data_IF_795881939994
#
_entry.id   IF_795881939994
#
_cell.length_a   1.000
_cell.length_b   1.000
_cell.length_c   1.000
_cell.angle_alpha   90.00
_cell.angle_beta   90.00
_cell.angle_gamma   90.00
#
_symmetry.space_group_name_H-M   'P 1'
#
loop_
_entity.id
_entity.type
_entity.pdbx_description
1 polymer ?
#
# COMPACT_ATOMS: atom_id res chain seq x y z
N UNK A 1 15.96 -11.23 -18.94
CA UNK A 1 14.70 -10.95 -18.23
C UNK A 1 15.02 -12.07 -16.75
N UNK A 2 14.92 -11.87 -15.65
CA UNK A 2 15.39 -12.60 -14.71
C UNK A 2 13.95 -13.03 -13.77
N UNK A 3 13.78 -14.43 -13.71
CA UNK A 3 12.31 -15.12 -13.16
C UNK A 3 12.93 -15.03 -11.62
N UNK A 4 12.32 -14.66 -10.48
CA UNK A 4 12.50 -15.05 -9.44
C UNK A 4 10.80 -15.53 -8.94
N UNK A 5 11.13 -16.65 -7.29
CA UNK A 5 10.07 -16.59 -6.63
C UNK A 5 9.57 -15.91 -6.00
N UNK A 6 8.10 -15.78 -5.32
CA UNK A 6 7.76 -14.88 -4.81
C UNK A 6 8.42 -14.53 -3.68
N UNK A 7 9.23 -14.98 -3.10
CA UNK A 7 9.83 -15.44 -1.43
C UNK A 7 11.27 -14.53 -2.09
N UNK A 8 11.90 -14.99 -2.87
CA UNK A 8 13.04 -13.96 -3.38
C UNK A 8 12.81 -13.02 -3.51
N UNK A 9 11.60 -12.14 -4.77
CA UNK A 9 11.50 -10.74 -5.18
C UNK A 9 10.86 -9.98 -4.06
N UNK A 10 10.16 -10.79 -2.94
CA UNK A 10 10.14 -10.05 -1.97
C UNK A 10 11.17 -9.54 -1.05
N UNK A 11 12.38 -10.82 -0.66
CA UNK A 11 13.37 -10.80 -0.01
C UNK A 11 14.13 -9.68 -0.01
N UNK A 12 14.45 -9.93 -1.80
CA UNK A 12 14.83 -8.82 -2.48
C UNK A 12 14.55 -7.37 -2.65
N UNK A 13 13.72 -7.40 -2.53
CA UNK A 13 13.05 -5.82 -3.48
C UNK A 13 12.12 -5.02 -2.28
N UNK A 14 12.04 -5.78 -1.32
CA UNK A 14 11.02 -5.23 -0.16
C UNK A 14 11.63 -4.80 1.24
N UNK A 15 12.44 -3.82 1.43
CA UNK A 15 13.04 -4.10 2.69
C UNK A 15 12.62 -2.81 4.02
N UNK A 16 13.21 -3.14 5.08
CA UNK A 16 12.65 -2.05 5.86
C UNK A 16 12.23 -1.08 5.43
N UNK A 17 11.41 -0.20 6.26
CA UNK A 17 11.73 1.16 5.69
C UNK A 17 10.94 1.77 4.35
N UNK A 18 11.43 0.99 3.12
CA UNK A 18 10.99 0.74 2.27
C UNK A 18 9.87 1.35 1.85
N UNK A 19 9.84 1.40 0.76
CA UNK A 19 8.32 1.76 -0.13
C UNK A 19 7.64 0.68 -1.02
N UNK A 20 6.37 0.16 -0.79
CA UNK A 20 6.03 -0.52 -1.48
C UNK A 20 4.25 -0.40 -2.38
N UNK A 21 4.33 -0.23 -3.46
CA UNK A 21 2.84 -0.59 -4.20
C UNK A 21 2.44 -1.13 -4.89
N UNK A 22 1.64 -1.78 -4.27
CA UNK A 22 0.77 -3.16 -4.65
C UNK A 22 -0.55 -2.80 -5.26
N UNK A 23 -0.42 -2.61 -6.34
CA UNK A 23 -1.72 -2.06 -7.49
C UNK A 23 -2.58 -3.32 -7.31
N UNK A 24 -4.00 -3.02 -8.08
CA UNK A 24 -5.07 -4.13 -8.69
C UNK A 24 -6.28 -3.55 -7.93
N UNK A 25 -7.40 -3.71 -8.89
CA UNK A 25 -8.61 -3.27 -8.80
C UNK A 25 -9.74 -4.51 -8.63
N UNK A 26 -10.14 -4.41 -7.23
CA UNK A 26 -11.40 -5.34 -6.90
C UNK A 26 -10.96 -6.94 -7.15
N UNK A 27 -10.14 -7.78 -8.20
CA UNK A 27 -10.19 -8.69 -8.68
C UNK A 27 -8.73 -9.14 -8.93
N UNK A 28 -7.51 -8.27 -8.77
CA UNK A 28 -6.63 -8.15 -9.38
C UNK A 28 -5.73 -7.85 -7.91
N UNK A 29 -6.18 -8.51 -6.73
CA UNK A 29 -5.77 -8.09 -5.47
C UNK A 29 -4.71 -8.96 -5.32
N UNK A 30 -3.17 -8.03 -5.12
CA UNK A 30 -2.49 -9.05 -4.93
C UNK A 30 -1.90 -9.57 -3.46
N UNK A 31 -2.62 -10.35 -3.40
CA UNK A 31 -2.94 -10.76 -1.34
C UNK A 31 -1.32 -11.75 -1.52
N UNK A 32 -1.51 -12.83 -2.52
CA UNK A 32 0.24 -13.27 -2.50
C UNK A 32 1.68 -12.60 -2.08
N UNK A 33 1.54 -11.09 -2.69
CA UNK A 33 2.63 -10.98 -2.51
C UNK A 33 2.35 -9.74 -1.21
N UNK A 34 1.07 -9.43 -0.52
CA UNK A 34 0.83 -9.03 0.73
C UNK A 34 1.53 -9.70 1.98
N UNK A 35 0.43 -11.26 1.71
CA UNK A 35 0.83 -12.37 2.83
C UNK A 35 2.59 -12.35 2.75
N UNK A 36 2.92 -12.60 1.54
CA UNK A 36 4.85 -12.58 1.54
C UNK A 36 5.44 -11.68 2.54
N UNK A 37 5.30 -10.34 2.31
CA UNK A 37 5.73 -9.03 2.74
C UNK A 37 5.61 -9.69 4.32
N UNK A 38 4.33 -10.06 5.15
CA UNK A 38 4.05 -10.03 6.51
C UNK A 38 4.74 -11.27 6.86
N UNK A 39 4.93 -12.29 5.93
CA UNK A 39 5.41 -13.45 6.63
C UNK A 39 6.83 -12.97 6.73
N UNK A 40 7.41 -12.42 5.71
CA UNK A 40 9.33 -12.40 5.95
C UNK A 40 9.30 -11.11 6.78
N UNK A 41 8.23 -10.95 7.76
CA UNK A 41 8.32 -9.60 8.91
C UNK A 41 8.64 -8.15 8.30
N UNK A 42 8.65 -7.61 6.75
CA UNK A 42 8.91 -6.63 6.90
C UNK A 42 8.26 -5.36 7.70
N UNK A 43 8.61 -4.11 8.09
CA UNK A 43 8.69 -3.27 9.27
C UNK A 43 8.80 -1.89 8.37
N UNK A 44 8.26 -1.45 8.75
CA UNK A 44 8.14 0.55 8.91
C UNK A 44 8.18 1.14 7.17
N UNK A 45 6.73 -0.50 6.60
CA UNK A 45 6.69 -0.13 5.32
C UNK A 45 5.73 1.73 4.93
N UNK A 46 6.09 2.60 3.92
CA UNK A 46 5.11 2.87 3.37
C UNK A 46 4.61 2.34 2.50
N UNK A 47 2.85 2.63 2.67
CA UNK A 47 2.04 1.62 1.87
C UNK A 47 1.69 2.47 0.85
N UNK A 48 1.66 2.48 -0.57
CA UNK A 48 1.00 3.19 -1.42
C UNK A 48 0.10 2.22 -2.66
N UNK A 49 -1.08 3.20 -2.75
CA UNK A 49 -2.49 2.37 -3.34
C UNK A 49 -2.82 3.03 -3.23
N UNK A 50 -3.73 3.56 -4.94
CA UNK A 50 -4.81 4.46 -4.80
C UNK A 50 -6.39 3.77 -3.86
N UNK A 51 -6.61 2.77 -3.89
CA UNK A 51 -7.70 2.08 -3.31
C UNK A 51 -7.12 0.91 -2.30
N UNK A 52 -6.92 1.39 -1.75
CA UNK A 52 -6.28 0.17 -0.58
C UNK A 52 -7.56 -0.39 0.24
N UNK A 53 -7.25 -1.84 0.01
CA UNK A 53 -8.05 -2.84 0.28
C UNK A 53 -7.94 -3.99 1.35
N UNK A 54 -8.50 -4.81 1.58
CA UNK A 54 -8.50 -6.26 2.34
C UNK A 54 -6.96 -6.56 2.60
N UNK A 55 -6.23 -6.68 1.33
CA UNK A 55 -4.28 -7.15 1.19
C UNK A 55 -3.68 -5.62 2.67
N UNK A 56 -4.04 -4.51 2.30
CA UNK A 56 -3.37 -3.75 2.92
C UNK A 56 -4.25 -3.40 4.79
N UNK A 57 -5.39 -3.80 4.74
CA UNK A 57 -5.91 -4.06 6.45
C UNK A 57 -5.30 -5.08 6.95
N UNK A 58 -5.15 -6.35 5.91
CA UNK A 58 -4.35 -7.26 6.78
C UNK A 58 -2.95 -6.65 7.43
N UNK A 59 -1.86 -5.97 5.90
CA UNK A 59 -0.83 -5.47 6.30
C UNK A 59 -0.73 -4.46 7.19
N UNK A 60 -2.06 -3.66 8.02
CA UNK A 60 -1.46 -2.16 8.57
C UNK A 60 -2.32 -3.15 10.04
N UNK A 61 -3.16 -3.94 9.90
CA UNK A 61 -3.56 -4.71 11.43
C UNK A 61 -1.88 -5.53 11.89
N UNK A 62 -1.44 -6.07 11.13
CA UNK A 62 0.05 -6.79 10.90
C UNK A 62 1.06 -5.72 11.43
N UNK A 63 0.89 -3.99 12.30
CA UNK A 63 1.74 -3.31 12.52
C UNK A 63 2.85 -3.24 11.38
N UNK A 64 2.59 -3.35 10.16
CA UNK A 64 3.85 -3.49 9.09
C UNK A 64 4.26 -2.06 8.91
N UNK A 65 2.52 -1.23 8.34
CA UNK A 65 2.58 0.17 8.01
C UNK A 65 3.24 1.23 8.81
N UNK A 66 3.77 2.46 8.43
CA UNK A 66 4.57 3.38 9.13
C UNK A 66 3.57 4.62 8.66
N UNK A 67 2.93 4.25 7.41
CA UNK A 67 2.71 5.62 6.50
C UNK A 67 2.02 4.63 5.39
N UNK A 68 0.41 5.64 4.94
CA UNK A 68 -0.27 4.89 3.89
C UNK A 68 -0.60 5.95 3.39
N UNK A 69 -0.57 5.89 1.23
CA UNK A 69 -0.50 6.63 0.97
C UNK A 69 -1.59 6.20 -0.48
N UNK A 70 -2.68 7.21 -0.72
CA UNK A 70 -3.85 6.47 -0.43
C UNK A 70 -4.63 7.70 -1.41
N UNK A 71 -5.72 7.18 -1.81
CA UNK A 71 -6.78 8.31 -2.60
C UNK A 71 -8.18 8.07 -1.15
N UNK A 72 -8.66 6.60 -1.38
CA UNK A 72 -9.45 6.46 -0.48
C UNK A 72 -9.66 5.29 -0.38
N UNK A 73 -10.17 4.80 0.90
CA UNK A 73 -9.72 3.71 2.06
C UNK A 73 -10.58 2.59 1.59
N UNK A 74 -11.42 1.33 1.31
CA UNK A 74 -12.54 0.63 1.63
C UNK A 74 -12.49 -0.82 1.01
N UNK A 75 -13.39 -1.59 1.34
CA UNK A 75 -13.70 -2.47 0.29
C UNK A 75 -15.23 -2.72 -0.33
N UNK A 76 -15.54 -2.04 -1.48
CA UNK A 76 -16.44 -2.01 -2.20
C UNK A 76 -17.34 -2.85 -1.75
N UNK A 77 -19.00 -2.98 -1.74
CA UNK A 77 -19.62 -4.38 -1.58
C UNK A 77 -19.15 -5.52 -0.01
N UNK A 78 -18.15 -5.32 -0.01
CA UNK A 78 -18.06 -6.39 1.47
C UNK A 78 -18.17 -5.67 2.68
N UNK A 79 -17.80 -3.89 2.95
CA UNK A 79 -17.50 -3.38 4.27
C UNK A 79 -16.35 -3.00 4.48
N UNK A 80 -16.53 -2.50 6.05
CA UNK A 80 -15.27 -1.69 6.55
C UNK A 80 -13.62 -2.68 6.35
N UNK A 81 -12.85 -1.59 6.56
CA UNK A 81 -11.43 -1.86 7.01
C UNK A 81 -11.15 -1.64 8.27
N UNK A 82 -11.62 -2.52 8.86
CA UNK A 82 -11.78 -2.46 10.72
C UNK A 82 -10.09 -2.03 11.09
N UNK A 83 -9.35 -3.01 10.01
CA UNK A 83 -7.32 -2.63 11.11
C UNK A 83 -7.23 -1.39 10.47
N UNK A 84 -7.35 -1.13 9.27
CA UNK A 84 -6.98 0.48 8.90
C UNK A 84 -7.83 1.71 9.73
N UNK A 85 -9.46 1.21 10.08
CA UNK A 85 -9.93 2.66 10.95
C UNK A 85 -9.26 2.10 12.82
N UNK A 86 -9.02 0.93 13.01
CA UNK A 86 -8.72 1.13 14.33
C UNK A 86 -7.14 1.70 14.51
N UNK A 87 -6.01 1.52 13.00
CA UNK A 87 -4.85 2.28 13.52
C UNK A 87 -5.49 3.70 13.37
N UNK A 88 -6.35 4.04 12.87
CA UNK A 88 -7.18 5.70 12.45
C UNK A 88 -7.31 6.15 13.74
N UNK A 89 -8.15 5.80 14.14
CA UNK A 89 -9.06 6.05 15.37
C UNK A 89 -8.53 5.85 16.70
N UNK A 90 -7.82 4.86 16.59
CA UNK A 90 -7.32 4.27 18.45
C UNK A 90 -5.52 4.09 18.13
N UNK A 91 -4.83 4.34 17.24
CA UNK A 91 -3.65 4.63 16.94
C UNK A 91 -3.11 2.66 17.25
N UNK A 92 -3.43 1.88 16.81
CA UNK A 92 -4.34 0.41 17.21
C UNK A 92 -3.57 -0.31 15.33
N UNK A 93 -2.85 -1.12 15.59
CA UNK A 93 -1.39 -1.82 16.42
C UNK A 93 -0.53 -0.93 16.78
N UNK A 94 -0.63 0.15 15.62
CA UNK A 94 0.92 1.63 16.14
C UNK A 94 0.04 2.62 15.05
N UNK A 95 0.33 3.86 15.57
CA UNK A 95 0.38 4.86 14.95
C UNK A 95 0.40 4.80 13.14
N UNK A 96 -0.83 5.40 12.40
CA UNK A 96 -0.42 5.25 10.63
C UNK A 96 -0.44 6.66 10.44
N UNK A 97 0.99 7.32 9.97
CA UNK A 97 0.77 8.57 9.27
C UNK A 97 -0.15 8.30 7.57
N UNK A 98 -1.35 9.07 7.68
CA UNK A 98 -2.08 9.19 6.50
C UNK A 98 -1.89 10.40 5.27
N UNK A 99 -1.52 9.69 4.07
CA UNK A 99 -1.10 10.74 2.88
C UNK A 99 -2.31 10.33 2.63
N UNK A 100 -2.89 11.72 1.97
CA UNK A 100 -4.58 11.36 0.93
C UNK A 100 -4.78 12.08 0.05
N UNK A 101 -4.75 11.87 -1.31
CA UNK A 101 -4.69 12.70 -2.59
C UNK A 101 -6.20 12.19 -3.47
N UNK A 102 -6.34 12.78 -4.34
CA UNK A 102 -7.68 12.68 -5.51
C UNK A 102 -6.92 11.63 -6.16
N UNK A 103 -8.03 10.36 -6.35
CA UNK A 103 -7.76 9.58 -7.79
C UNK A 103 -6.75 10.10 -8.98
N UNK A 104 -7.11 11.37 -9.31
CA UNK A 104 -6.16 11.88 -10.48
C UNK A 104 -4.62 12.16 -9.68
N UNK A 105 -4.63 12.68 -8.69
CA UNK A 105 -3.35 13.34 -7.50
C UNK A 105 -2.45 11.40 -7.89
N UNK A 106 -3.12 10.64 -7.18
CA UNK A 106 -2.26 9.38 -7.55
C UNK A 106 -1.98 8.89 -9.06
N UNK A 107 -3.06 9.16 -9.86
CA UNK A 107 -2.49 8.85 -10.94
C UNK A 107 -1.55 9.43 -11.88
N UNK A 108 -1.47 10.76 -11.28
CA UNK A 108 -0.75 11.62 -11.94
C UNK A 108 0.86 11.75 -11.60
N UNK A 109 0.86 11.03 -10.47
CA UNK A 109 2.18 11.10 -9.42
C UNK A 109 2.77 9.43 -9.85
N UNK A 110 1.94 8.29 -10.62
CA UNK A 110 2.63 7.39 -11.20
C UNK A 110 2.76 7.35 -12.57
N UNK A 111 2.16 8.42 -13.23
CA UNK A 111 2.60 8.72 -14.69
C UNK A 111 3.36 9.68 -14.96
N UNK A 112 4.01 10.43 -13.86
CA UNK A 112 5.47 11.21 -13.80
C UNK A 112 5.95 10.22 -13.26
N UNK A 113 6.29 9.42 -12.46
CA UNK A 113 7.16 8.30 -12.04
C UNK A 113 7.73 7.48 -13.39
N UNK A 114 6.88 7.05 -13.87
CA UNK A 114 6.69 5.96 -14.93
C UNK A 114 7.64 6.93 -15.93
N UNK A 115 7.39 8.38 -16.16
CA UNK A 115 8.26 9.07 -17.03
C UNK A 115 9.58 9.13 -16.50
N UNK A 116 10.12 9.10 -15.43
CA UNK A 116 11.24 9.61 -14.61
C UNK A 116 11.07 11.01 -14.23
N UNK A 117 10.31 11.54 -14.19
CA UNK A 117 9.76 13.12 -13.95
C UNK A 117 10.05 13.23 -12.26
N UNK A 118 10.29 14.37 -11.86
CA UNK A 118 10.13 14.19 -10.20
C UNK A 118 9.02 14.67 -9.42
N UNK A 119 8.09 14.98 -9.97
CA UNK A 119 6.61 15.16 -9.68
C UNK A 119 5.67 15.61 -11.30
N UNK A 120 4.61 15.29 -10.53
CA UNK A 120 3.22 15.26 -11.47
C UNK A 120 2.49 16.93 -11.01
N UNK A 121 2.02 17.37 -12.20
CA UNK A 121 1.24 18.41 -11.69
C UNK A 121 -0.59 18.18 -11.78
N UNK A 122 -0.94 18.86 -11.21
CA UNK A 122 -2.35 18.32 -11.34
C UNK A 122 -2.80 19.73 -11.43
N UNK A 123 -3.95 20.03 -11.95
CA UNK A 123 -4.55 21.43 -12.42
C UNK A 123 -6.24 21.05 -11.38
N UNK A 124 -6.25 21.40 -10.50
CA UNK A 124 -7.79 21.12 -9.91
C UNK A 124 -8.42 22.47 -9.86
#
# INVERSE_FOLDING_TARGET
MEFLSLQDAVGRYVKDGGQVALEGFTHLIPFAAGHEIIRQGRRNLTLIRMTPDLIYDQMIGMGIARRLVFSWGGNPGVGSLHRFRDAVEHAWPRPLELEEHSHAGIATAYAAGAADLPFGVLRG
#
